data_IF_842473855206
#
_entry.id   IF_842473855206
#
_cell.length_a   1.000
_cell.length_b   1.000
_cell.length_c   1.000
_cell.angle_alpha   90.00
_cell.angle_beta   90.00
_cell.angle_gamma   90.00
#
_symmetry.space_group_name_H-M   'P 1'
#
loop_
_entity.id
_entity.type
_entity.pdbx_description
1 polymer ?
#
# COMPACT_ATOMS: atom_id res chain seq x y z
N UNK A 1 -12.32 -38.98 -14.27
CA UNK A 1 -10.87 -38.64 -12.92
C UNK A 1 -10.08 -37.44 -13.75
N UNK A 2 -8.92 -37.65 -14.89
CA UNK A 2 -8.79 -36.59 -15.40
C UNK A 2 -9.24 -34.95 -15.40
N UNK A 3 -10.19 -34.86 -16.07
CA UNK A 3 -11.07 -33.98 -16.32
C UNK A 3 -11.46 -33.06 -14.69
N UNK A 4 -11.92 -34.21 -13.29
CA UNK A 4 -12.19 -33.53 -12.56
C UNK A 4 -10.82 -33.50 -11.99
N UNK A 5 -9.57 -33.58 -12.02
CA UNK A 5 -8.18 -32.96 -11.88
C UNK A 5 -7.78 -32.02 -12.59
N UNK A 6 -8.43 -31.69 -13.67
CA UNK A 6 -8.20 -30.45 -14.51
C UNK A 6 -8.92 -29.20 -14.16
N UNK A 7 -10.63 -29.29 -13.72
CA UNK A 7 -11.26 -28.32 -13.66
C UNK A 7 -10.43 -28.08 -11.77
N UNK A 8 -10.28 -28.75 -11.02
CA UNK A 8 -9.99 -28.59 -9.64
C UNK A 8 -8.28 -27.63 -9.98
N UNK A 9 -7.75 -28.11 -10.47
CA UNK A 9 -6.33 -27.11 -11.12
C UNK A 9 -6.54 -25.92 -11.71
N UNK A 10 -7.58 -25.89 -12.31
CA UNK A 10 -7.72 -24.27 -13.05
C UNK A 10 -8.68 -23.38 -12.39
N UNK A 11 -9.51 -24.06 -11.42
CA UNK A 11 -10.28 -23.69 -9.74
C UNK A 11 -9.38 -23.07 -8.80
N UNK A 12 -7.99 -23.67 -8.78
CA UNK A 12 -7.30 -23.28 -7.58
C UNK A 12 -5.89 -22.07 -8.32
N UNK A 13 -6.03 -22.51 -9.62
CA UNK A 13 -4.78 -21.06 -10.12
C UNK A 13 -5.98 -19.87 -9.93
N UNK A 14 -7.02 -19.85 -10.25
CA UNK A 14 -8.03 -18.87 -10.48
C UNK A 14 -7.95 -18.05 -9.12
N UNK A 15 -8.34 -18.75 -8.15
CA UNK A 15 -8.63 -18.61 -6.79
C UNK A 15 -7.08 -17.68 -6.50
N UNK A 16 -5.89 -17.97 -6.18
CA UNK A 16 -4.76 -17.68 -5.99
C UNK A 16 -4.72 -16.41 -7.38
N UNK A 17 -4.76 -16.01 -8.48
CA UNK A 17 -5.03 -15.00 -9.04
C UNK A 17 -5.72 -13.72 -8.50
N UNK A 18 -6.44 -14.09 -8.23
CA UNK A 18 -7.79 -12.82 -7.28
C UNK A 18 -7.36 -12.83 -5.97
N UNK A 19 -6.82 -13.79 -5.51
CA UNK A 19 -6.28 -12.94 -4.03
C UNK A 19 -4.83 -12.52 -4.12
N UNK A 20 -4.43 -12.70 -5.20
CA UNK A 20 -3.31 -11.25 -5.22
C UNK A 20 -3.78 -10.15 -6.38
N UNK A 21 -4.78 -10.23 -6.79
CA UNK A 21 -4.84 -8.67 -7.00
C UNK A 21 -5.88 -8.10 -5.99
N UNK A 22 -6.74 -8.81 -5.42
CA UNK A 22 -7.04 -8.09 -4.11
C UNK A 22 -6.02 -7.44 -2.80
N UNK A 23 -4.96 -8.12 -2.57
CA UNK A 23 -3.98 -7.64 -1.88
C UNK A 23 -3.21 -6.69 -2.87
N UNK A 24 -3.10 -7.00 -3.82
CA UNK A 24 -2.38 -5.52 -4.86
C UNK A 24 -3.42 -4.08 -4.42
N UNK A 25 -4.76 -4.49 -5.01
CA UNK A 25 -5.67 -3.57 -5.29
C UNK A 25 -5.68 -2.70 -3.58
N UNK A 26 -6.08 -3.61 -2.63
CA UNK A 26 -5.84 -2.84 -1.23
C UNK A 26 -4.87 -2.09 -0.63
N UNK A 27 -3.07 -2.72 -1.24
CA UNK A 27 -1.94 -2.42 -1.06
C UNK A 27 -1.70 -0.64 -1.92
N UNK A 28 -2.41 -0.70 -3.01
CA UNK A 28 -2.68 0.85 -3.38
C UNK A 28 -3.98 1.56 -2.93
N UNK A 29 -4.92 1.06 -2.44
CA UNK A 29 -5.64 1.95 -1.80
C UNK A 29 -5.11 2.64 -0.54
N UNK A 30 -4.31 1.85 0.31
CA UNK A 30 -3.84 2.23 1.15
C UNK A 30 -2.33 2.87 1.42
N UNK A 31 -1.36 2.71 0.63
CA UNK A 31 -0.26 3.36 0.24
C UNK A 31 0.12 3.80 -0.80
N UNK A 32 -1.08 4.59 -1.97
CA UNK A 32 -0.57 4.72 -2.87
C UNK A 32 -1.52 6.15 -3.12
N UNK A 33 -0.92 7.24 -3.65
CA UNK A 33 -1.36 8.69 -3.69
C UNK A 33 -0.55 9.23 -5.40
N UNK A 34 -1.69 9.99 -5.77
CA UNK A 34 -1.50 10.57 -7.01
C UNK A 34 -0.27 11.54 -6.24
N UNK A 35 0.13 12.16 -7.96
CA UNK A 35 1.47 13.39 -8.05
C UNK A 35 0.48 14.72 -7.15
N UNK A 36 -0.59 14.99 -7.34
CA UNK A 36 -1.65 16.50 -7.21
C UNK A 36 -2.29 15.95 -5.65
N UNK A 37 -1.87 14.91 -5.01
CA UNK A 37 -2.48 14.92 -3.89
C UNK A 37 -1.85 15.94 -2.77
N UNK A 38 -2.73 16.80 -2.16
CA UNK A 38 -1.76 18.45 -1.34
C UNK A 38 -2.14 18.29 0.05
N UNK A 39 -3.42 17.08 0.31
CA UNK A 39 -3.97 17.02 2.02
C UNK A 39 -3.81 15.63 2.57
N UNK A 40 -3.17 15.78 3.56
CA UNK A 40 -2.63 14.73 4.42
C UNK A 40 -4.00 14.31 5.25
N UNK A 41 -4.87 15.55 5.62
CA UNK A 41 -6.33 15.45 6.14
C UNK A 41 -6.95 14.62 5.82
N UNK A 42 -6.95 14.85 3.89
CA UNK A 42 -8.22 14.07 3.34
C UNK A 42 -8.11 13.00 2.91
N UNK A 43 -6.73 12.35 2.54
CA UNK A 43 -6.07 10.90 2.45
C UNK A 43 -5.77 10.03 3.67
N UNK A 44 -5.49 10.15 4.77
CA UNK A 44 -5.43 9.82 5.76
C UNK A 44 -7.04 9.43 6.72
N UNK A 45 -8.11 10.50 6.42
CA UNK A 45 -9.31 9.89 7.12
C UNK A 45 -10.16 9.54 5.95
N UNK A 46 -9.83 9.31 4.98
CA UNK A 46 -10.87 8.74 3.56
C UNK A 46 -10.88 7.34 4.06
N UNK A 47 -12.47 6.83 4.51
CA UNK A 47 -12.97 5.61 5.06
C UNK A 47 -12.48 4.03 4.00
N UNK A 48 -12.07 4.48 2.99
CA UNK A 48 -12.00 3.18 1.44
C UNK A 48 -10.41 3.14 1.81
N UNK A 49 -9.57 3.80 2.37
CA UNK A 49 -8.31 3.48 2.78
C UNK A 49 -7.93 2.80 3.75
N UNK A 50 -9.06 2.55 4.65
CA UNK A 50 -8.46 1.66 5.80
C UNK A 50 -7.43 2.29 6.91
N UNK A 51 -7.31 3.48 6.59
CA UNK A 51 -5.65 3.68 7.02
C UNK A 51 -5.74 3.55 9.10
N UNK A 52 -6.78 4.39 9.47
CA UNK A 52 -7.28 4.63 11.27
C UNK A 52 -8.42 3.67 11.26
N UNK A 53 -7.99 2.77 11.91
CA UNK A 53 -8.60 1.60 12.01
C UNK A 53 -8.58 1.45 13.64
N UNK A 54 -9.70 1.98 14.50
CA UNK A 54 -10.11 2.05 16.37
C UNK A 54 -8.90 3.13 16.52
N UNK A 55 -8.12 4.04 15.47
CA UNK A 55 -7.02 4.61 16.31
C UNK A 55 -6.68 5.65 15.55
N UNK A 56 -6.24 6.87 15.30
CA UNK A 56 -5.34 8.11 14.44
C UNK A 56 -4.28 7.20 14.37
N UNK A 57 -3.70 6.97 13.66
CA UNK A 57 -2.43 6.09 12.87
C UNK A 57 -1.07 7.07 13.23
N UNK A 58 -0.17 7.38 13.92
CA UNK A 58 0.69 8.76 14.21
C UNK A 58 1.34 9.17 13.26
N UNK A 59 2.03 7.80 12.25
CA UNK A 59 2.86 8.50 10.56
C UNK A 59 2.30 7.47 9.77
N UNK A 60 2.21 7.67 8.61
CA UNK A 60 1.81 7.15 7.69
C UNK A 60 2.69 7.86 6.23
N UNK A 61 3.28 6.57 5.81
CA UNK A 61 3.87 6.96 4.31
C UNK A 61 3.13 6.56 3.12
N UNK A 62 2.98 7.35 1.83
CA UNK A 62 2.52 6.93 0.82
C UNK A 62 3.56 7.23 -0.06
N UNK A 63 3.12 6.25 -1.22
CA UNK A 63 4.40 6.03 -2.65
C UNK A 63 3.62 6.90 -3.51
N UNK A 64 3.81 8.19 -3.51
CA UNK A 64 3.49 9.07 -4.61
C UNK A 64 3.72 8.45 -6.11
N UNK A 65 2.54 7.89 -6.72
CA UNK A 65 2.83 7.39 -7.93
C UNK A 65 1.96 7.53 -9.15
N UNK A 66 2.12 8.07 -10.04
CA UNK A 66 0.89 8.10 -11.13
C UNK A 66 0.07 7.11 -12.18
N UNK A 67 1.26 5.49 -11.59
CA UNK A 67 0.54 4.14 -11.84
C UNK A 67 1.16 3.46 -12.53
N UNK A 68 2.39 4.08 -12.91
CA UNK A 68 3.59 3.16 -14.03
C UNK A 68 4.44 2.40 -12.93
N UNK A 69 4.79 3.42 -11.89
CA UNK A 69 6.09 3.24 -11.42
C UNK A 69 5.95 1.74 -10.13
N UNK A 70 4.52 1.23 -9.59
CA UNK A 70 4.32 0.00 -8.97
C UNK A 70 5.13 -1.12 -9.50
N UNK A 71 4.46 -1.62 -10.59
CA UNK A 71 4.68 -2.75 -11.22
C UNK A 71 6.37 -2.76 -11.78
N UNK A 72 6.77 -1.11 -12.05
CA UNK A 72 8.29 -1.49 -12.25
C UNK A 72 8.76 -2.11 -10.99
N UNK A 73 8.91 -1.33 -10.22
CA UNK A 73 9.15 -1.79 -8.60
C UNK A 73 8.86 -3.21 -8.12
N UNK A 74 8.04 -3.81 -8.33
CA UNK A 74 8.84 -5.75 -7.85
C UNK A 74 9.38 -6.20 -9.10
N UNK A 75 8.63 -5.90 -10.41
CA UNK A 75 9.44 -6.84 -11.65
C UNK A 75 8.70 -8.14 -12.05
N UNK A 76 9.95 -8.76 -11.48
CA UNK A 76 9.41 -10.42 -11.85
C UNK A 76 9.90 -11.30 -10.17
N UNK A 77 10.49 -9.94 -9.41
CA UNK A 77 10.47 -10.71 -7.75
C UNK A 77 9.33 -10.98 -6.75
N UNK A 78 9.76 -11.87 -6.36
CA UNK A 78 8.84 -12.22 -5.25
C UNK A 78 9.53 -12.08 -3.77
N UNK A 79 8.83 -11.79 -2.63
CA UNK A 79 9.00 -11.31 -1.50
C UNK A 79 9.68 -9.58 -1.59
N UNK A 80 10.84 -9.61 -0.12
CA UNK A 80 10.99 -8.00 -0.10
C UNK A 80 11.93 -7.64 -0.69
N UNK A 81 11.82 -6.39 -1.64
CA UNK A 81 12.35 -5.51 -2.51
C UNK A 81 12.15 -4.14 -2.06
N UNK A 82 13.72 -3.76 -1.89
CA UNK A 82 13.55 -2.28 -1.36
C UNK A 82 14.26 -1.77 -2.60
N UNK A 83 13.52 -0.59 -2.65
CA UNK A 83 13.91 1.23 -3.69
C UNK A 83 13.15 2.37 -3.91
N UNK A 84 14.34 3.00 -4.02
CA UNK A 84 13.80 4.72 -3.87
C UNK A 84 12.81 4.93 -4.77
N UNK A 85 11.65 5.76 -4.01
CA UNK A 85 10.77 6.11 -4.44
C UNK A 85 10.71 7.60 -3.34
N UNK A 86 9.16 8.41 -4.52
CA UNK A 86 8.99 9.69 -3.88
C UNK A 86 7.88 9.44 -2.82
N UNK A 87 8.15 9.63 -1.63
CA UNK A 87 7.05 9.44 -0.05
C UNK A 87 6.90 11.12 0.23
N UNK A 88 5.13 10.58 0.30
CA UNK A 88 4.65 11.89 1.15
C UNK A 88 4.50 11.31 2.55
N UNK A 89 4.71 12.40 3.16
CA UNK A 89 5.00 11.43 5.05
C UNK A 89 4.08 12.86 5.54
N UNK A 90 2.89 11.30 5.92
CA UNK A 90 1.57 12.23 6.96
C UNK A 90 2.12 11.85 8.20
N UNK A 91 1.91 13.18 9.66
CA UNK A 91 2.29 12.76 10.67
C UNK A 91 0.66 13.49 11.22
N UNK A 92 0.41 13.03 12.26
CA UNK A 92 -0.58 13.27 13.45
C UNK A 92 -0.52 13.98 14.27
N UNK A 93 -1.04 15.73 13.94
CA UNK A 93 -0.68 16.38 15.08
C UNK A 93 -1.40 16.33 16.44
N UNK A 94 -0.22 16.52 17.09
CA UNK A 94 0.00 16.11 18.79
C UNK A 94 -1.22 16.57 19.01
N UNK A 95 -1.51 15.82 20.17
CA UNK A 95 -2.95 15.68 21.06
C UNK A 95 -4.23 15.38 20.34
N UNK A 96 -4.10 15.10 19.00
CA UNK A 96 -5.50 14.66 18.03
C UNK A 96 -5.67 13.47 18.52
N UNK A 97 -7.38 13.38 18.58
CA UNK A 97 -7.86 11.62 19.24
C UNK A 97 -8.34 11.00 18.45
N UNK A 98 -8.75 9.55 17.99
CA UNK A 98 -9.88 9.14 17.46
C UNK A 98 -11.19 9.10 18.06
N UNK A 99 -12.30 9.81 16.72
CA UNK A 99 -12.71 9.18 15.69
C UNK A 99 -12.09 10.81 14.90
N UNK A 100 -11.68 12.05 15.56
CA UNK A 100 -11.28 13.04 14.88
C UNK A 100 -9.94 13.34 15.06
N UNK A 101 -9.46 12.55 13.87
CA UNK A 101 -8.00 12.42 13.29
C UNK A 101 -7.21 13.90 12.68
N UNK A 102 -6.51 14.35 13.07
CA UNK A 102 -6.07 15.67 12.64
C UNK A 102 -4.69 15.25 11.83
N UNK A 103 -4.51 15.53 11.00
CA UNK A 103 -3.08 15.61 10.22
C UNK A 103 -2.44 16.62 9.63
N UNK A 104 -0.91 17.04 9.51
CA UNK A 104 -0.82 18.26 9.26
C UNK A 104 0.14 17.79 7.86
N UNK A 105 0.25 18.91 7.16
CA UNK A 105 0.82 18.60 5.92
C UNK A 105 1.67 18.11 5.77
N UNK A 106 2.19 16.87 5.39
CA UNK A 106 3.04 15.94 4.51
C UNK A 106 4.21 16.70 4.16
N UNK A 107 5.25 16.20 4.40
CA UNK A 107 6.83 16.20 3.73
C UNK A 107 6.72 15.76 2.75
N UNK A 108 7.00 15.51 1.39
CA UNK A 108 7.82 14.89 0.39
C UNK A 108 9.20 14.77 0.07
N UNK A 109 9.52 13.72 -0.22
CA UNK A 109 11.08 13.72 -0.54
C UNK A 109 10.87 12.45 -1.07
N UNK A 110 12.55 12.02 -1.41
CA UNK A 110 12.29 10.35 -1.96
C UNK A 110 13.12 9.53 -0.91
N UNK A 111 12.92 8.17 -0.87
CA UNK A 111 13.63 8.15 0.14
C UNK A 111 13.51 6.11 -0.63
N UNK A 112 13.45 5.24 0.57
CA UNK A 112 14.03 3.81 0.48
C UNK A 112 12.74 3.43 1.01
N UNK A 113 12.24 2.47 0.34
CA UNK A 113 10.91 2.42 0.75
C UNK A 113 10.96 0.54 0.53
N UNK A 114 10.73 0.14 1.28
CA UNK A 114 10.87 -1.75 1.19
C UNK A 114 9.26 -2.55 0.96
N UNK A 115 8.85 -3.14 -0.17
CA UNK A 115 7.70 -3.74 0.16
C UNK A 115 7.44 -5.20 0.38
N UNK A 116 6.42 -6.08 0.17
CA UNK A 116 6.53 -7.47 -0.33
C UNK A 116 6.10 -7.58 -1.67
N UNK A 117 6.38 -7.88 -2.89
CA UNK A 117 6.19 -8.39 -3.77
C UNK A 117 5.51 -9.80 -4.02
N UNK A 118 4.31 -9.98 -4.93
CA UNK A 118 3.83 -11.18 -5.15
C UNK A 118 3.39 -11.53 -6.69
N UNK A 119 3.83 -12.43 -7.28
CA UNK A 119 3.48 -12.13 -8.45
C UNK A 119 4.19 -10.83 -9.64
N UNK A 120 5.03 -10.37 -9.24
CA UNK A 120 5.71 -9.02 -9.66
C UNK A 120 5.07 -7.85 -9.00
N UNK A 121 3.85 -8.03 -7.76
CA UNK A 121 3.33 -6.44 -7.97
C UNK A 121 3.19 -6.64 -6.08
N UNK A 122 3.16 -5.15 -5.69
CA UNK A 122 3.41 -4.98 -4.20
C UNK A 122 2.40 -5.54 -3.71
N UNK A 123 2.22 -5.91 -2.48
CA UNK A 123 0.85 -6.36 -1.55
C UNK A 123 1.09 -6.26 -0.33
N UNK A 124 2.31 -5.57 -0.02
CA UNK A 124 2.31 -5.43 1.31
C UNK A 124 3.32 -4.15 1.77
N UNK A 125 3.39 -3.10 2.43
CA UNK A 125 4.26 -2.36 3.22
C UNK A 125 5.22 -2.55 3.74
N UNK A 126 6.53 -2.62 3.75
CA UNK A 126 7.18 -3.50 5.19
C UNK A 126 7.50 -1.73 5.69
N UNK A 127 6.80 -1.28 7.35
CA UNK A 127 7.03 -0.22 7.91
C UNK A 127 8.37 -0.72 8.50
N UNK A 128 9.23 -0.08 7.89
CA UNK A 128 10.81 -0.34 9.00
C UNK A 128 10.61 0.35 10.08
N UNK A 129 10.00 -0.42 11.12
CA UNK A 129 10.25 0.16 12.52
C UNK A 129 11.66 1.14 13.09
N UNK A 130 10.59 2.30 13.05
CA UNK A 130 11.70 3.49 13.63
C UNK A 130 12.92 2.64 14.55
N UNK A 131 13.85 3.09 14.02
CA UNK A 131 15.26 2.95 14.95
C UNK A 131 14.99 4.69 15.57
#
# INVERSE_FOLDING_TARGET
MRIQFALLLLLSVLCIAAAEDERHRKFREQHVVGSTVTSCQSIMNDPKREINIKSCKESHKFIVDSGESLKTMCGSSTGEVTRNNKILLCRLKPGSVYPNCVYILGRSFTGSITVTCEGGYPVHYVDATWV
#
